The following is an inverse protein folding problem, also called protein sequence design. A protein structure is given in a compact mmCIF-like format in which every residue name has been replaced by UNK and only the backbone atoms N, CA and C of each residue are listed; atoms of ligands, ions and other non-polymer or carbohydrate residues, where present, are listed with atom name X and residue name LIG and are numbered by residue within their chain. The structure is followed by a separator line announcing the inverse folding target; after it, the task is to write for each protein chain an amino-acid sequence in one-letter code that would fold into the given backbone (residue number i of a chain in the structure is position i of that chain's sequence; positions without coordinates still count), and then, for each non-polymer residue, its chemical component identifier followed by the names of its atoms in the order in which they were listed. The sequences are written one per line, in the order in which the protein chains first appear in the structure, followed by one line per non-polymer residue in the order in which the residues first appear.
data_IF_068016057878
#
_entry.id   IF_068016057878
#
_cell.length_a   1.000
_cell.length_b   1.000
_cell.length_c   1.000
_cell.angle_alpha   90.00
_cell.angle_beta   90.00
_cell.angle_gamma   90.00
#
_symmetry.space_group_name_H-M   'P 1'
#
loop_
_entity.id
_entity.type
_entity.pdbx_description
1 polymer ?
#
# COMPACT_ATOMS: atom_id res chain seq x y z
N UNK A 1 -2.21 -20.35 -6.49
CA UNK A 1 -3.13 -19.68 -6.40
C UNK A 1 -2.74 -18.14 -6.00
N UNK A 2 -3.50 -17.30 -6.20
CA UNK A 2 -3.25 -15.53 -6.42
C UNK A 2 -2.62 -15.20 -5.23
N UNK A 3 -2.00 -14.15 -4.88
CA UNK A 3 -1.58 -13.42 -3.64
C UNK A 3 -2.81 -13.30 -2.70
N UNK A 4 -2.68 -12.81 -1.50
CA UNK A 4 -3.42 -12.90 -0.61
C UNK A 4 -3.63 -11.56 -0.27
N UNK A 5 -4.29 -10.70 -0.66
CA UNK A 5 -4.76 -9.32 -0.26
C UNK A 5 -6.01 -8.55 1.33
N UNK A 6 -5.01 -7.72 1.63
CA UNK A 6 -5.78 -8.06 2.91
C UNK A 6 -5.67 -6.00 2.56
N UNK A 7 -7.18 -5.62 3.47
CA UNK A 7 -7.68 -4.42 3.79
C UNK A 7 -7.36 -3.94 5.01
N UNK A 8 -6.86 -2.47 5.28
CA UNK A 8 -6.83 -2.39 6.30
C UNK A 8 -7.01 -0.31 6.71
N UNK A 9 -7.57 0.52 6.87
CA UNK A 9 -6.86 1.76 7.69
C UNK A 9 -6.47 1.69 8.60
N UNK A 10 -5.76 3.53 7.92
CA UNK A 10 -4.74 3.95 8.68
C UNK A 10 -4.87 3.95 10.18
N UNK A 11 -5.34 4.12 10.77
CA UNK A 11 -5.94 3.83 12.17
C UNK A 11 -5.75 2.19 12.67
N UNK A 12 -5.93 1.61 12.07
CA UNK A 12 -5.96 0.18 12.36
C UNK A 12 -4.45 -0.66 11.62
N UNK A 13 -3.78 0.17 11.17
CA UNK A 13 -2.75 -0.41 10.25
C UNK A 13 -1.59 -1.11 11.04
N UNK A 14 -1.42 -0.11 12.19
CA UNK A 14 -0.17 -0.33 12.75
C UNK A 14 -0.16 -1.82 14.03
N UNK A 15 -1.44 -1.75 14.40
CA UNK A 15 -2.32 -3.21 14.79
C UNK A 15 -2.36 -4.40 14.15
N UNK A 16 -2.45 -4.34 13.09
CA UNK A 16 -2.75 -5.41 11.80
C UNK A 16 -1.32 -5.88 11.23
N UNK A 17 -0.98 -4.69 10.82
CA UNK A 17 0.78 -5.20 10.13
C UNK A 17 1.24 -6.23 11.54
N UNK A 18 1.44 -5.80 12.84
CA UNK A 18 2.03 -7.14 13.40
C UNK A 18 1.49 -8.31 13.14
N UNK A 19 -0.10 -8.34 13.12
CA UNK A 19 -0.69 -9.75 13.42
C UNK A 19 -0.73 -10.06 12.09
N UNK A 20 -0.48 -9.42 10.79
CA UNK A 20 -0.42 -10.07 9.39
C UNK A 20 0.76 -10.35 9.16
N UNK A 21 2.53 -10.37 9.80
CA UNK A 21 3.68 -10.32 10.13
C UNK A 21 3.85 -11.85 10.49
N UNK A 22 2.83 -12.15 12.00
CA UNK A 22 3.24 -13.54 12.60
C UNK A 22 2.40 -14.25 11.58
N UNK A 23 1.44 -14.17 11.09
CA UNK A 23 0.92 -14.93 10.29
C UNK A 23 1.07 -15.27 9.15
N UNK A 24 1.89 -14.67 8.51
CA UNK A 24 2.97 -14.71 7.18
C UNK A 24 4.08 -15.07 6.40
N UNK A 25 4.43 -15.52 8.07
CA UNK A 25 6.42 -15.21 7.69
C UNK A 25 7.14 -15.94 7.18
N UNK A 26 6.50 -16.61 6.44
CA UNK A 26 6.69 -17.18 5.24
C UNK A 26 6.73 -16.74 3.90
N UNK A 27 6.11 -15.65 4.20
CA UNK A 27 5.94 -14.40 2.74
C UNK A 27 6.69 -13.54 2.97
N UNK A 28 6.18 -12.86 1.39
CA UNK A 28 6.76 -11.55 1.01
C UNK A 28 5.74 -10.56 1.38
N UNK A 29 5.95 -9.51 2.54
CA UNK A 29 4.38 -8.61 3.06
C UNK A 29 4.47 -7.00 1.95
N UNK A 30 3.75 -6.39 1.55
CA UNK A 30 4.02 -5.22 0.40
C UNK A 30 2.69 -4.58 1.56
N UNK A 31 2.86 -3.41 1.74
CA UNK A 31 2.05 -2.51 2.50
C UNK A 31 1.78 -1.37 1.22
N UNK A 32 0.58 -1.17 0.77
CA UNK A 32 0.20 -0.20 -0.48
C UNK A 32 -0.80 0.89 0.54
N UNK A 33 -0.20 1.83 -0.05
CA UNK A 33 -1.14 3.20 0.58
C UNK A 33 -1.55 3.96 -0.18
N UNK A 34 -2.71 4.48 -0.28
CA UNK A 34 -3.74 4.87 -0.96
C UNK A 34 -4.81 5.77 -0.16
N UNK A 35 -5.31 6.87 -1.01
CA UNK A 35 -6.11 7.79 -0.46
C UNK A 35 -7.66 7.36 -0.47
N UNK A 36 -8.57 7.49 0.36
CA UNK A 36 -9.86 7.19 0.42
C UNK A 36 -10.65 6.99 -0.44
N UNK A 37 -11.60 5.97 -0.59
CA UNK A 37 -12.40 5.66 -2.41
C UNK A 37 -13.79 6.53 -1.63
N UNK A 38 -14.18 7.91 -2.75
CA UNK A 38 -15.08 8.29 -2.46
C UNK A 38 -16.44 7.48 -2.42
N UNK A 39 -17.87 7.87 -1.65
CA UNK A 39 -18.35 7.00 -1.72
C UNK A 39 -19.54 6.96 -3.15
N UNK A 40 -18.71 9.07 -3.37
CA UNK A 40 -19.58 9.19 -5.13
C UNK A 40 -18.98 8.48 -5.93
N UNK A 41 -17.97 8.05 -6.10
CA UNK A 41 -17.28 8.05 -7.10
C UNK A 41 -17.04 6.49 -7.34
N UNK A 42 -16.95 5.98 -5.96
CA UNK A 42 -15.94 4.37 -5.69
C UNK A 42 -14.28 4.61 -5.63
N UNK A 43 -13.97 5.54 -6.32
CA UNK A 43 -12.47 6.19 -6.40
C UNK A 43 -12.18 6.79 -5.37
N UNK A 44 -10.50 6.42 -5.27
CA UNK A 44 -10.00 7.85 -4.48
C UNK A 44 -9.59 9.01 -5.03
N UNK A 45 -10.12 9.78 -3.55
CA UNK A 45 -10.03 11.37 -3.57
C UNK A 45 -8.56 11.70 -4.56
N UNK A 46 -7.55 10.96 -4.55
CA UNK A 46 -6.36 11.37 -5.01
C UNK A 46 -6.07 10.78 -6.78
N UNK A 47 -5.86 11.76 -7.32
CA UNK A 47 -5.45 11.46 -8.94
C UNK A 47 -4.70 10.46 -9.09
N UNK A 48 -3.55 10.64 -8.46
CA UNK A 48 -2.25 9.55 -8.97
C UNK A 48 -2.68 8.08 -8.14
N UNK A 49 -3.63 8.09 -6.75
CA UNK A 49 -4.58 6.74 -6.68
C UNK A 49 -5.32 6.51 -7.51
N UNK A 50 -6.23 7.07 -8.06
CA UNK A 50 -7.41 6.74 -9.17
C UNK A 50 -6.54 5.74 -10.22
N UNK A 51 -5.13 6.44 -10.54
CA UNK A 51 -4.30 5.64 -11.81
C UNK A 51 -3.61 4.07 -11.44
N UNK A 52 -3.00 4.15 -10.49
CA UNK A 52 -2.26 3.34 -9.34
C UNK A 52 -3.02 2.21 -9.21
N UNK A 53 -4.28 2.72 -8.40
CA UNK A 53 -5.29 1.15 -7.73
C UNK A 53 -5.11 0.32 -8.93
N UNK A 54 -5.91 0.22 -10.02
CA UNK A 54 -5.88 -0.74 -10.64
C UNK A 54 -4.59 -1.28 -11.20
N UNK A 55 -3.97 -0.61 -11.38
CA UNK A 55 -2.58 -1.37 -12.03
C UNK A 55 -1.81 -2.54 -10.58
N UNK A 56 -1.93 -1.54 -9.29
CA UNK A 56 -1.67 -2.53 -8.09
C UNK A 56 -2.36 -3.45 -8.06
N UNK A 57 -3.62 -3.36 -7.90
CA UNK A 57 -4.19 -4.58 -7.79
C UNK A 57 -4.28 -5.81 -8.34
N UNK A 58 -4.39 -5.21 -9.71
CA UNK A 58 -4.56 -6.43 -10.79
C UNK A 58 -2.89 -7.08 -10.88
N UNK A 59 -2.10 -6.51 -10.56
CA UNK A 59 -0.62 -6.82 -10.64
C UNK A 59 -0.36 -7.73 -9.19
N UNK A 60 -0.85 -7.57 -8.35
CA UNK A 60 -0.92 -8.17 -7.11
C UNK A 60 -2.07 -9.25 -7.12
N UNK A 61 -3.02 -9.71 -7.08
CA UNK A 61 -4.00 -10.25 -7.90
C UNK A 61 -3.39 -11.26 -8.90
N UNK A 62 -1.98 -10.85 -9.54
CA UNK A 62 -1.67 -12.17 -10.58
C UNK A 62 -0.48 -12.34 -9.65
N UNK A 63 -0.22 -12.03 -8.66
CA UNK A 63 1.27 -12.49 -7.70
C UNK A 63 1.28 -13.68 -7.45
N UNK A 64 2.37 -14.34 -7.02
CA UNK A 64 2.67 -15.42 -6.40
C UNK A 64 2.03 -15.70 -4.74
N UNK A 65 1.36 -16.70 -4.58
CA UNK A 65 0.67 -16.89 -3.60
C UNK A 65 2.10 -17.06 -1.96
N UNK A 66 3.25 -16.53 -2.44
CA UNK A 66 4.09 -15.77 -1.40
C UNK A 66 4.11 -14.75 -1.24
N UNK A 67 3.23 -14.22 -1.45
CA UNK A 67 2.70 -12.88 -1.57
C UNK A 67 1.72 -12.40 -0.86
N UNK A 68 2.10 -11.31 0.23
CA UNK A 68 0.85 -10.59 0.74
C UNK A 68 0.84 -9.09 0.47
N UNK A 69 -0.56 -8.27 -0.27
CA UNK A 69 -0.40 -7.11 -0.21
C UNK A 69 -1.24 -6.23 1.08
N UNK A 70 -1.08 -5.70 1.64
CA UNK A 70 -1.73 -5.09 2.53
C UNK A 70 -2.02 -3.67 2.08
N UNK A 71 -3.12 -3.23 2.00
CA UNK A 71 -4.06 -2.39 1.30
C UNK A 71 -4.30 -1.20 2.38
N UNK A 72 -3.61 -0.33 2.58
CA UNK A 72 -3.90 0.59 3.64
C UNK A 72 -4.94 1.92 2.81
N UNK A 73 -6.11 2.33 3.42
CA UNK A 73 -6.67 3.34 3.08
C UNK A 73 -6.04 4.34 4.58
N UNK A 74 -5.21 5.34 3.53
CA UNK A 74 -5.00 6.23 4.45
C UNK A 74 -5.85 7.59 5.07
N UNK A 75 -7.21 7.33 4.60
CA UNK A 75 -7.55 8.41 4.98
C UNK A 75 -8.52 9.28 3.45
N UNK A 76 -9.28 10.08 4.05
CA UNK A 76 -10.09 11.37 3.41
C UNK A 76 -8.72 12.47 3.37
N UNK A 77 -8.89 13.68 2.21
CA UNK A 77 -8.00 14.29 1.93
C UNK A 77 -7.96 15.20 3.05
N UNK A 78 -8.61 15.62 3.72
CA UNK A 78 -8.11 16.21 5.09
C UNK A 78 -7.10 15.96 6.19
N UNK A 79 -7.50 14.77 6.11
CA UNK A 79 -6.68 13.19 7.53
C UNK A 79 -5.23 13.09 6.74
N UNK A 80 -4.98 13.21 5.61
CA UNK A 80 -3.73 13.13 4.45
C UNK A 80 -2.99 14.19 4.97
N UNK A 81 -3.61 15.20 4.43
CA UNK A 81 -2.65 16.85 4.91
C UNK A 81 -2.44 17.19 5.40
N UNK A 82 -2.94 16.59 6.81
CA UNK A 82 -2.37 16.93 8.20
C UNK A 82 -0.68 16.72 8.54
N UNK A 83 0.03 17.12 8.64
CA UNK A 83 1.58 17.43 8.70
C UNK A 83 1.47 15.96 9.96
N UNK A 84 1.11 16.21 11.09
CA UNK A 84 0.78 15.15 12.07
C UNK A 84 0.09 13.85 11.66
N UNK A 85 -0.66 13.73 10.72
CA UNK A 85 -0.66 12.92 9.97
C UNK A 85 0.25 11.25 10.35
N UNK A 86 0.06 10.03 11.58
CA UNK A 86 0.71 9.30 12.10
C UNK A 86 1.81 8.38 11.30
N UNK A 87 1.28 8.26 9.58
CA UNK A 87 2.10 7.43 8.93
C UNK A 87 3.11 8.14 8.14
N UNK A 88 2.93 9.41 8.47
CA UNK A 88 4.36 10.32 7.97
C UNK A 88 5.57 9.77 9.09
N UNK A 89 4.78 10.15 10.59
CA UNK A 89 5.95 9.92 11.23
C UNK A 89 6.10 8.61 11.68
N UNK A 90 5.55 7.51 11.80
CA UNK A 90 5.68 6.56 12.13
C UNK A 90 7.26 6.06 11.60
N UNK A 91 7.80 5.19 12.63
CA UNK A 91 9.35 4.92 12.02
C UNK A 91 9.41 3.88 10.68
N UNK A 92 8.19 2.80 10.72
CA UNK A 92 8.53 1.98 9.58
C UNK A 92 7.85 2.44 8.43
N UNK A 93 6.95 3.34 8.48
CA UNK A 93 6.84 3.64 7.55
C UNK A 93 7.19 4.91 6.56
N UNK A 94 7.07 6.17 7.49
CA UNK A 94 7.88 7.55 7.08
C UNK A 94 7.33 7.67 5.82
N UNK A 95 6.24 7.91 5.77
CA UNK A 95 5.93 8.16 3.98
C UNK A 95 5.38 9.91 4.07
N UNK A 96 6.26 10.24 3.30
CA UNK A 96 6.02 11.38 2.44
C UNK A 96 4.99 11.96 1.56
N UNK A 97 4.62 10.64 0.37
CA UNK A 97 3.36 10.87 -0.29
C UNK A 97 2.52 9.57 -0.16
N UNK A 98 1.21 10.05 -1.06
CA UNK A 98 0.26 8.47 -1.70
C UNK A 98 0.09 8.98 -3.06
N UNK A 99 0.06 7.83 -3.70
CA UNK A 99 0.44 6.44 -3.35
C UNK A 99 1.93 5.65 -3.29
N UNK A 100 1.59 5.12 -2.00
CA UNK A 100 3.16 4.86 -1.82
C UNK A 100 3.31 3.27 -1.76
N UNK A 101 3.90 1.97 -2.47
CA UNK A 101 3.87 0.31 -2.34
C UNK A 101 5.50 0.57 -1.59
N UNK A 102 4.99 0.04 0.11
CA UNK A 102 6.53 -0.49 0.34
C UNK A 102 6.79 -2.02 0.75
N UNK A 103 7.67 -2.44 0.78
CA UNK A 103 8.25 -3.85 1.20
C UNK A 103 8.50 -3.68 2.33
N UNK A 104 7.27 -4.32 3.35
CA UNK A 104 7.90 -4.50 4.83
C UNK A 104 8.74 -5.23 5.53
N UNK A 105 9.38 -4.32 6.44
CA UNK A 105 10.98 -4.80 7.07
C UNK A 105 11.94 -4.36 6.00
N UNK A 106 11.37 -3.62 5.00
CA UNK A 106 12.85 -3.22 3.79
C UNK A 106 12.35 -1.86 3.26
N UNK A 107 12.90 -1.42 4.49
CA UNK A 107 12.20 0.34 4.26
C UNK A 107 13.17 1.16 3.05
N UNK A 108 13.97 0.30 2.33
CA UNK A 108 14.70 1.54 1.47
C UNK A 108 13.88 0.83 0.18
N UNK A 109 13.17 -0.22 0.31
CA UNK A 109 12.39 -0.66 -1.13
C UNK A 109 11.15 -0.54 -1.19
N UNK A 110 10.86 0.85 -1.49
CA UNK A 110 9.98 1.33 -1.40
C UNK A 110 9.68 1.81 -3.27
N UNK A 111 7.74 1.99 -3.89
CA UNK A 111 7.83 2.96 -5.20
C UNK A 111 7.10 3.83 -4.64
N UNK A 112 7.31 4.88 -5.09
CA UNK A 112 6.05 6.53 -5.00
C UNK A 112 5.89 7.13 -6.17
N UNK A 113 5.52 7.94 -5.96
CA UNK A 113 4.84 8.72 -7.29
C UNK A 113 4.15 8.18 -9.01
N UNK A 114 4.76 8.63 -9.67
CA UNK A 114 4.14 7.84 -11.21
C UNK A 114 4.97 6.42 -11.67
N UNK A 115 6.28 6.05 -10.63
CA UNK A 115 6.98 4.90 -10.73
C UNK A 115 5.90 3.95 -10.54
N UNK A 116 5.06 4.21 -9.67
CA UNK A 116 3.23 3.32 -9.60
C UNK A 116 3.01 2.70 -10.20
N UNK A 117 2.64 3.43 -11.22
CA UNK A 117 1.84 3.14 -12.77
C UNK A 117 2.87 2.62 -13.41
N UNK A 118 4.02 2.41 -13.42
CA UNK A 118 4.64 1.44 -14.38
C UNK A 118 5.24 -0.07 -14.05
N UNK A 119 3.77 -0.47 -15.46
CA UNK A 119 4.20 -2.36 -14.88
C UNK A 119 5.57 -2.95 -14.65
N UNK A 120 6.33 -2.69 -15.52
CA UNK A 120 7.65 -2.80 -15.53
C UNK A 120 8.57 -2.79 -14.06
N UNK A 121 7.85 -1.59 -13.44
CA UNK A 121 8.80 -1.31 -11.95
C UNK A 121 8.08 -1.77 -11.17
N UNK A 122 6.84 -2.00 -10.92
CA UNK A 122 6.11 -3.31 -10.36
C UNK A 122 6.37 -5.23 -10.22
N UNK A 123 6.66 -5.47 -11.71
CA UNK A 123 7.25 -6.78 -11.68
C UNK A 123 8.54 -7.22 -11.63
N UNK A 124 9.47 -5.92 -11.33
CA UNK A 124 10.39 -5.71 -10.86
C UNK A 124 10.95 -6.00 -8.89
N UNK A 125 10.03 -5.11 -8.72
CA UNK A 125 9.81 -5.21 -7.47
C UNK A 125 9.08 -6.08 -6.63
N UNK A 126 8.15 -6.79 -7.25
CA UNK A 126 7.70 -8.35 -6.92
C UNK A 126 8.48 -9.27 -6.90
N UNK A 127 9.68 -9.34 -7.82
CA UNK A 127 10.96 -10.06 -7.96
C UNK A 127 11.98 -10.36 -7.01
N UNK A 128 11.88 -8.98 -5.91
CA UNK A 128 13.12 -8.90 -4.79
C UNK A 128 12.75 -9.70 -3.79
#
# INVERSE_FOLDING_TARGET
MPATIINTTSDKFLADIQHIVATNSDKKIYAYFYGHHTEETGKSWCPDCVRSDPIVFERFAKADNNVVLVSVDAGDRATWKDPAHHLRHNKDTRLVGIPTLLRWNHFDQRIEDESIEKTEVLDKFLSL
#
